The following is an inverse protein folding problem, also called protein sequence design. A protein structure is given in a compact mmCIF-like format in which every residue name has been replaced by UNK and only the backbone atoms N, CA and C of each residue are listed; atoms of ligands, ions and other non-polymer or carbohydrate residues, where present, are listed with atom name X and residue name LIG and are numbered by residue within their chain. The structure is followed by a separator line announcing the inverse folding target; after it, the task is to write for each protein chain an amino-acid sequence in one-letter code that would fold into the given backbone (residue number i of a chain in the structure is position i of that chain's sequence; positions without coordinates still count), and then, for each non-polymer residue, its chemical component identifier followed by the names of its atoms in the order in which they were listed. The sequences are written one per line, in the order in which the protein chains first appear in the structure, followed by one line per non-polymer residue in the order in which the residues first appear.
data_IF_661022983356
#
_entry.id   IF_661022983356
#
_cell.length_a   1.000
_cell.length_b   1.000
_cell.length_c   1.000
_cell.angle_alpha   90.00
_cell.angle_beta   90.00
_cell.angle_gamma   90.00
#
_symmetry.space_group_name_H-M   'P 1'
#
loop_
_entity.id
_entity.type
_entity.pdbx_description
1 polymer ?
#
# COMPACT_ATOMS: atom_id res chain seq x y z
N UNK A 1 -2.81 10.40 -6.62
CA UNK A 1 -2.94 10.67 -7.82
C UNK A 1 -1.59 11.31 -8.37
N UNK A 2 -1.20 12.56 -8.16
CA UNK A 2 -0.36 13.13 -8.78
C UNK A 2 1.19 12.41 -9.43
N UNK A 3 1.62 11.91 -7.83
CA UNK A 3 2.73 10.97 -7.99
C UNK A 3 2.88 9.69 -8.90
N UNK A 4 1.65 9.21 -9.09
CA UNK A 4 1.48 8.34 -10.05
C UNK A 4 1.61 8.55 -11.77
N UNK A 5 1.16 10.08 -11.91
CA UNK A 5 1.21 10.47 -13.27
C UNK A 5 2.33 11.56 -13.86
N UNK A 6 3.21 11.19 -12.68
CA UNK A 6 4.82 11.82 -12.46
C UNK A 6 4.56 12.91 -12.00
N UNK A 7 3.73 14.05 -11.63
CA UNK A 7 3.51 15.21 -11.34
C UNK A 7 3.65 15.24 -10.30
N UNK A 8 5.08 15.41 -9.84
CA UNK A 8 5.43 15.22 -7.91
C UNK A 8 5.73 16.87 -7.65
N UNK A 9 5.91 17.61 -8.89
CA UNK A 9 6.55 19.15 -8.66
C UNK A 9 5.05 19.92 -8.29
N UNK A 10 3.82 19.08 -8.29
CA UNK A 10 2.07 19.91 -7.79
C UNK A 10 2.37 19.27 -6.53
N UNK A 11 2.77 18.39 -5.95
CA UNK A 11 2.50 18.01 -4.22
C UNK A 11 2.74 19.06 -3.62
N UNK A 12 2.27 19.31 -2.22
CA UNK A 12 2.05 20.58 -1.66
C UNK A 12 1.76 21.92 -1.93
N UNK A 13 1.67 22.18 -3.41
CA UNK A 13 1.25 23.31 -4.10
C UNK A 13 -0.65 23.33 -4.15
N UNK A 14 -0.74 24.68 -4.10
CA UNK A 14 -2.25 25.13 -4.41
C UNK A 14 -2.34 24.91 -5.87
N UNK A 15 -3.37 23.67 -6.53
CA UNK A 15 -3.01 23.65 -7.34
C UNK A 15 -4.81 24.77 -8.15
N UNK A 16 -4.25 24.75 -9.68
CA UNK A 16 -5.06 25.68 -10.56
C UNK A 16 -6.26 24.89 -10.61
N UNK A 17 -7.16 25.63 -11.51
CA UNK A 17 -8.27 24.76 -11.82
C UNK A 17 -8.16 23.75 -13.34
N UNK A 18 -7.15 24.20 -13.93
CA UNK A 18 -6.60 23.54 -15.18
C UNK A 18 -6.56 22.40 -14.53
N UNK A 19 -5.41 21.84 -13.66
CA UNK A 19 -4.64 21.26 -12.91
C UNK A 19 -5.81 20.13 -12.26
N UNK A 20 -6.99 20.82 -11.53
CA UNK A 20 -8.02 20.25 -10.88
C UNK A 20 -8.61 19.42 -12.05
N UNK A 21 -8.60 20.11 -12.94
CA UNK A 21 -9.66 18.99 -13.97
C UNK A 21 -9.13 18.33 -15.03
N UNK A 22 -7.50 18.44 -15.28
CA UNK A 22 -6.71 17.46 -15.60
C UNK A 22 -6.73 16.01 -14.92
N UNK A 23 -6.74 16.31 -13.41
CA UNK A 23 -6.27 15.11 -12.36
C UNK A 23 -7.76 14.44 -12.13
N UNK A 24 -9.19 15.14 -12.45
CA UNK A 24 -10.13 14.21 -12.53
C UNK A 24 -10.22 13.13 -13.47
N UNK A 25 -9.91 13.68 -14.72
CA UNK A 25 -10.43 13.22 -15.80
C UNK A 25 -9.22 11.92 -15.60
N UNK A 26 -7.42 12.07 -15.66
CA UNK A 26 -6.85 10.96 -15.51
C UNK A 26 -7.31 10.26 -13.90
N UNK A 27 -7.94 10.14 -13.15
CA UNK A 27 -8.98 9.69 -12.01
C UNK A 27 -9.67 8.80 -12.58
N UNK A 28 -10.94 9.76 -14.31
CA UNK A 28 -11.64 8.43 -14.64
C UNK A 28 -11.10 7.73 -15.56
N UNK A 29 -9.89 8.08 -16.30
CA UNK A 29 -9.11 7.01 -17.06
C UNK A 29 -8.73 5.56 -15.90
N UNK A 30 -7.96 6.03 -15.04
CA UNK A 30 -7.20 5.28 -14.30
C UNK A 30 -8.15 4.23 -13.62
N UNK A 31 -9.42 4.90 -13.28
CA UNK A 31 -10.51 3.81 -12.55
C UNK A 31 -11.73 3.17 -13.79
N UNK A 32 -10.81 3.48 -14.98
CA UNK A 32 -11.45 2.60 -15.74
C UNK A 32 -10.72 1.44 -16.16
N UNK A 33 -9.26 1.80 -16.28
CA UNK A 33 -8.50 1.03 -16.91
C UNK A 33 -8.81 -0.01 -15.80
N UNK A 34 -8.66 0.39 -14.08
CA UNK A 34 -8.70 -1.04 -12.96
C UNK A 34 -9.78 -1.83 -13.44
N UNK A 35 -11.09 -1.09 -13.68
CA UNK A 35 -12.51 -2.03 -13.81
C UNK A 35 -12.05 -3.17 -14.86
N UNK A 36 -11.42 -2.52 -15.97
CA UNK A 36 -11.22 -3.52 -16.78
C UNK A 36 -9.72 -4.60 -16.70
N UNK A 37 -9.31 -4.22 -15.97
CA UNK A 37 -8.34 -5.13 -15.98
C UNK A 37 -8.36 -5.99 -14.72
N UNK A 38 -9.19 -5.50 -13.65
CA UNK A 38 -9.56 -6.04 -12.87
C UNK A 38 -10.86 -6.29 -12.23
N UNK A 39 -11.72 -6.66 -12.95
CA UNK A 39 -13.16 -6.84 -12.57
C UNK A 39 -13.75 -7.23 -11.20
N UNK A 40 -13.02 -8.47 -10.63
CA UNK A 40 -13.13 -9.10 -9.66
C UNK A 40 -12.88 -8.18 -8.34
N UNK A 41 -12.57 -6.99 -8.40
CA UNK A 41 -12.23 -6.11 -7.44
C UNK A 41 -13.46 -4.91 -7.50
N UNK A 42 -13.54 -4.27 -6.36
CA UNK A 42 -14.23 -3.23 -6.04
C UNK A 42 -13.37 -2.03 -6.48
N UNK A 43 -14.28 -1.17 -6.96
CA UNK A 43 -12.92 -0.26 -7.74
C UNK A 43 -13.70 1.29 -7.23
N UNK A 44 -14.11 1.39 -5.96
CA UNK A 44 -14.72 2.32 -5.34
C UNK A 44 -13.48 3.83 -5.30
N UNK A 45 -14.20 4.62 -5.47
CA UNK A 45 -12.81 6.58 -5.30
C UNK A 45 -12.00 5.90 -4.20
N UNK A 46 -12.46 6.06 -2.83
CA UNK A 46 -12.14 5.50 -1.78
C UNK A 46 -11.09 3.75 -1.80
N UNK A 47 -11.20 3.24 -2.64
CA UNK A 47 -10.44 2.13 -2.87
C UNK A 47 -8.92 2.41 -3.69
N UNK A 48 -9.06 3.39 -4.58
CA UNK A 48 -7.95 3.91 -5.19
C UNK A 48 -7.10 5.05 -4.75
N UNK A 49 -8.04 5.74 -4.11
CA UNK A 49 -7.18 6.90 -3.38
C UNK A 49 -6.41 6.16 -2.19
N UNK A 50 -6.83 5.10 -1.32
CA UNK A 50 -6.22 4.48 -0.69
C UNK A 50 -4.82 3.73 -0.90
N UNK A 51 -4.93 2.99 -2.29
CA UNK A 51 -3.93 2.25 -3.04
C UNK A 51 -2.99 3.73 -3.95
N UNK A 52 -3.28 4.53 -3.99
CA UNK A 52 -2.52 5.39 -4.14
C UNK A 52 -1.74 6.37 -3.43
N UNK A 53 -2.40 6.43 -2.33
CA UNK A 53 -1.61 6.82 -1.08
C UNK A 53 -0.47 5.68 -0.63
N UNK A 54 -1.30 5.10 -0.87
CA UNK A 54 0.20 3.51 -0.31
C UNK A 54 1.10 3.53 -0.99
N UNK A 55 1.25 3.84 -2.81
CA UNK A 55 1.62 3.71 -3.67
C UNK A 55 2.79 5.19 -3.91
N UNK A 56 2.78 5.97 -3.14
CA UNK A 56 3.39 7.43 -3.36
C UNK A 56 4.17 6.80 -1.58
N UNK A 57 3.80 6.32 -1.04
CA UNK A 57 4.73 5.84 0.37
C UNK A 57 5.72 4.74 -0.03
N UNK A 58 5.60 4.40 -1.03
CA UNK A 58 6.49 3.45 -1.25
C UNK A 58 8.33 4.06 -1.95
N UNK A 59 7.86 4.73 -2.52
CA UNK A 59 9.15 5.57 -3.47
C UNK A 59 9.56 6.93 -2.50
N UNK A 60 11.13 7.08 -3.05
CA UNK A 60 11.63 8.43 -2.57
C UNK A 60 10.23 9.57 -2.51
N UNK A 61 10.24 10.58 -1.75
CA UNK A 61 11.35 10.91 -1.18
C UNK A 61 10.84 9.86 0.98
N UNK A 62 9.45 9.50 0.33
CA UNK A 62 8.56 9.04 1.52
C UNK A 62 9.60 7.73 1.72
N UNK A 63 9.10 6.56 0.95
CA UNK A 63 9.63 5.24 1.57
C UNK A 63 9.43 4.52 2.59
N UNK A 64 8.29 4.68 3.51
CA UNK A 64 7.91 4.44 4.88
C UNK A 64 7.43 3.30 5.09
N UNK A 65 6.54 2.69 3.87
CA UNK A 65 5.93 1.26 3.74
C UNK A 65 5.89 0.68 2.42
N UNK A 66 6.69 -0.62 3.28
CA UNK A 66 6.30 -1.90 2.06
C UNK A 66 4.71 -2.41 1.99
N UNK A 67 4.49 -3.29 1.03
CA UNK A 67 3.30 -4.04 0.85
C UNK A 67 3.50 -4.93 1.89
N UNK A 68 2.31 -5.20 3.23
CA UNK A 68 2.03 -5.68 4.00
C UNK A 68 2.72 -4.97 5.36
N UNK A 69 3.33 -3.48 5.11
CA UNK A 69 3.33 -2.20 6.29
C UNK A 69 2.36 -2.65 7.51
N UNK A 70 0.91 -2.01 6.72
CA UNK A 70 0.11 -2.04 7.43
C UNK A 70 -0.67 -3.68 8.54
N UNK A 71 -0.28 -5.15 8.26
CA UNK A 71 -0.49 -6.38 8.60
C UNK A 71 0.50 -6.13 10.00
N UNK A 72 1.93 -5.54 9.46
CA UNK A 72 2.90 -5.49 10.67
C UNK A 72 2.58 -4.41 11.63
N UNK A 73 1.99 -3.63 10.95
CA UNK A 73 1.43 -2.11 11.97
C UNK A 73 0.52 -2.75 13.26
N UNK A 74 -0.24 -3.34 12.46
CA UNK A 74 -1.60 -3.92 13.33
C UNK A 74 -1.60 -5.03 14.12
N UNK A 75 -0.33 -6.07 13.60
CA UNK A 75 0.32 -6.80 14.89
C UNK A 75 0.76 -6.35 15.86
N UNK A 76 1.90 -4.91 15.81
CA UNK A 76 2.44 -3.65 17.06
C UNK A 76 1.09 -3.41 17.71
N UNK A 77 0.40 -2.66 16.72
CA UNK A 77 -0.88 -1.96 18.02
C UNK A 77 -1.63 -2.75 18.97
N UNK A 78 -1.90 -3.88 18.07
CA UNK A 78 -2.48 -5.28 18.94
C UNK A 78 -1.75 -5.96 20.37
N UNK A 79 -0.29 -6.30 20.06
CA UNK A 79 0.95 -6.33 21.03
C UNK A 79 0.89 -5.50 22.20
N UNK A 80 0.87 -3.86 21.58
CA UNK A 80 0.96 -2.78 22.76
C UNK A 80 -0.23 -2.90 23.33
N UNK A 81 -1.69 -2.85 22.72
CA UNK A 81 -2.92 -2.38 23.43
C UNK A 81 -3.05 -4.17 24.44
N UNK A 82 -3.03 -4.74 24.14
CA UNK A 82 -2.85 -6.23 24.91
C UNK A 82 -2.10 -6.17 26.46
N UNK A 83 -0.54 -5.41 25.77
CA UNK A 83 -0.34 -5.30 27.34
C UNK A 83 -0.60 -3.74 28.13
N UNK A 84 -1.56 -3.16 27.86
CA UNK A 84 -1.93 -2.10 28.48
C UNK A 84 -2.95 -2.20 28.88
N UNK A 85 -4.18 -3.56 28.61
CA UNK A 85 -5.49 -3.47 29.17
C UNK A 85 -5.21 -5.40 28.75
N UNK A 86 -4.67 -6.08 29.66
CA UNK A 86 -4.40 -7.42 29.47
C UNK A 86 -5.81 -8.57 29.93
N UNK A 87 -6.74 -7.78 30.54
CA UNK A 87 -8.41 -8.11 30.95
C UNK A 87 -9.11 -8.57 29.80
N UNK A 88 -8.94 -8.33 28.57
CA UNK A 88 -9.71 -7.66 27.47
C UNK A 88 -9.33 -9.12 26.72
N UNK A 89 -10.79 -10.01 26.37
CA UNK A 89 -10.23 -11.25 25.23
C UNK A 89 -9.54 -10.58 23.94
N UNK A 90 -8.10 -10.60 24.13
CA UNK A 90 -7.49 -10.40 22.31
C UNK A 90 -7.54 -11.23 21.43
N UNK A 91 -8.06 -12.92 22.14
CA UNK A 91 -8.16 -13.60 20.44
C UNK A 91 -8.80 -13.49 19.77
N UNK A 92 -9.84 -12.66 19.67
CA UNK A 92 -10.67 -12.77 18.74
C UNK A 92 -10.03 -12.18 17.18
N UNK A 93 -8.96 -10.51 17.85
CA UNK A 93 -8.65 -9.61 17.31
C UNK A 93 -7.16 -10.75 16.14
N UNK A 94 -6.33 -11.52 16.98
CA UNK A 94 -5.44 -12.45 16.49
C UNK A 94 -5.79 -13.79 15.77
N UNK A 95 -7.01 -13.97 15.90
CA UNK A 95 -7.99 -15.43 15.38
C UNK A 95 -8.33 -14.83 13.72
N UNK A 96 -8.63 -13.08 14.06
CA UNK A 96 -9.22 -12.52 12.56
C UNK A 96 -7.83 -12.24 11.75
N UNK A 97 -6.80 -12.01 12.71
CA UNK A 97 -5.40 -11.81 11.58
C UNK A 97 -4.98 -13.36 11.24
N UNK A 98 -5.44 -14.25 11.67
CA UNK A 98 -4.71 -15.81 10.88
C UNK A 98 -5.85 -16.18 9.74
N UNK A 99 -7.27 -15.66 9.95
CA UNK A 99 -8.29 -15.96 9.53
C UNK A 99 -8.05 -15.26 8.08
N UNK A 100 -8.10 -13.99 7.45
CA UNK A 100 -8.46 -13.10 6.88
C UNK A 100 -6.90 -12.58 6.09
N UNK A 101 -5.38 -13.10 6.76
CA UNK A 101 -4.55 -12.53 6.01
C UNK A 101 -3.37 -13.75 5.77
N UNK A 102 -2.11 -13.52 4.33
CA UNK A 102 -1.93 -15.08 4.09
C UNK A 102 -0.61 -15.02 5.29
N UNK A 103 -0.54 -16.13 5.92
CA UNK A 103 0.45 -16.50 6.83
C UNK A 103 1.50 -16.21 6.77
N UNK A 104 2.24 -16.08 5.21
CA UNK A 104 3.77 -15.56 5.04
C UNK A 104 3.75 -14.05 5.17
N UNK A 105 2.46 -13.03 5.36
CA UNK A 105 2.24 -11.93 6.28
C UNK A 105 2.19 -11.19 7.48
N UNK A 106 2.17 -12.49 8.09
CA UNK A 106 2.02 -12.36 10.01
C UNK A 106 3.25 -12.51 10.86
N UNK A 107 3.99 -11.75 11.57
CA UNK A 107 5.02 -12.22 12.07
C UNK A 107 5.17 -12.77 13.31
N UNK A 108 3.43 -12.93 13.60
CA UNK A 108 3.34 -14.00 15.07
C UNK A 108 3.72 -15.40 14.29
N UNK A 109 4.16 -15.85 13.33
CA UNK A 109 4.63 -17.26 12.56
C UNK A 109 5.99 -17.01 12.20
N UNK A 110 6.62 -15.61 12.08
CA UNK A 110 8.06 -15.44 11.07
C UNK A 110 8.91 -14.68 12.37
N UNK A 111 8.36 -14.42 13.65
CA UNK A 111 9.90 -14.40 14.67
C UNK A 111 9.94 -12.75 14.31
N UNK A 112 9.11 -12.12 14.04
CA UNK A 112 9.02 -10.54 13.81
C UNK A 112 7.96 -9.63 14.68
N UNK A 113 7.85 -8.59 15.28
CA UNK A 113 7.16 -7.94 15.83
C UNK A 113 6.70 -6.56 15.16
N UNK A 114 5.78 -6.05 14.33
CA UNK A 114 5.38 -4.76 13.82
C UNK A 114 6.38 -4.20 12.37
N UNK A 115 6.87 -3.20 12.36
CA UNK A 115 7.12 -2.74 11.12
C UNK A 115 8.64 -3.23 10.80
N UNK A 116 8.74 -3.34 9.49
CA UNK A 116 9.83 -4.05 9.40
C UNK A 116 10.84 -2.88 8.00
N UNK A 117 11.57 -2.08 8.40
CA UNK A 117 12.27 -1.19 7.60
C UNK A 117 12.70 -1.90 6.51
N UNK A 118 13.66 -2.66 6.60
CA UNK A 118 14.29 -3.79 5.42
C UNK A 118 13.75 -4.04 4.86
N UNK A 119 12.21 -4.25 4.66
CA UNK A 119 11.32 -4.60 3.59
C UNK A 119 11.15 -3.34 2.50
N UNK A 120 10.70 -2.35 2.70
CA UNK A 120 10.72 -1.54 2.30
C UNK A 120 12.18 -1.28 0.93
N UNK A 121 13.21 -1.17 1.49
CA UNK A 121 14.32 -0.87 0.94
C UNK A 121 14.30 -2.24 0.23
N UNK A 122 14.19 -3.74 0.56
CA UNK A 122 13.99 -5.02 -0.76
C UNK A 122 12.95 -4.92 -1.33
N UNK A 123 12.30 -4.38 -1.21
CA UNK A 123 10.94 -4.64 -1.79
C UNK A 123 11.14 -3.51 -3.09
N UNK A 124 11.58 -2.46 -2.76
CA UNK A 124 12.40 -1.59 -4.08
C UNK A 124 13.56 -2.09 -4.73
N UNK A 125 14.09 -2.37 -4.37
CA UNK A 125 15.22 -2.99 -4.95
C UNK A 125 15.25 -4.31 -6.05
N UNK A 126 14.11 -5.37 -5.31
CA UNK A 126 13.18 -6.52 -5.79
C UNK A 126 12.61 -6.20 -7.16
N UNK A 127 11.57 -5.30 -6.66
CA UNK A 127 9.82 -5.41 -7.00
C UNK A 127 9.70 -7.22 -6.49
N UNK A 128 9.40 -7.36 -5.44
CA UNK A 128 9.68 -8.40 -4.85
C UNK A 128 8.98 -8.47 -3.74
N UNK A 129 7.71 -9.50 -3.17
CA UNK A 129 6.99 -9.60 -1.91
C UNK A 129 7.89 -10.28 -1.37
N UNK A 130 7.85 -11.07 -0.37
CA UNK A 130 8.81 -11.65 0.49
C UNK A 130 8.43 -13.08 0.32
N UNK A 131 7.57 -13.88 -0.44
CA UNK A 131 7.21 -15.00 -0.80
C UNK A 131 6.04 -15.22 -1.90
N UNK A 132 5.48 -13.78 -3.16
CA UNK A 132 4.73 -13.89 -3.99
C UNK A 132 5.64 -13.85 -5.14
N UNK A 133 6.21 -14.79 -5.72
CA UNK A 133 6.55 -14.63 -7.09
C UNK A 133 5.67 -13.87 -8.31
N UNK A 134 4.81 -13.06 -7.75
CA UNK A 134 4.20 -12.26 -8.41
C UNK A 134 5.07 -11.13 -8.81
N UNK A 135 5.94 -10.92 -9.81
CA UNK A 135 6.58 -10.11 -10.85
C UNK A 135 5.89 -8.96 -10.50
N UNK A 136 6.00 -8.20 -9.50
CA UNK A 136 6.11 -6.65 -10.06
C UNK A 136 6.80 -6.25 -11.09
N UNK A 137 5.92 -6.28 -12.45
CA UNK A 137 6.65 -5.44 -13.47
C UNK A 137 7.49 -4.11 -12.90
N UNK A 138 9.01 -4.33 -13.23
CA UNK A 138 10.16 -3.34 -12.32
C UNK A 138 9.66 -2.19 -12.45
N UNK A 139 9.00 -1.59 -11.37
CA UNK A 139 8.38 -0.18 -10.80
C UNK A 139 9.36 0.67 -10.70
N UNK A 140 10.14 0.81 -12.14
CA UNK A 140 10.72 2.04 -11.93
C UNK A 140 9.85 3.72 -12.33
N UNK A 141 10.02 4.61 -11.66
CA UNK A 141 9.41 5.61 -12.51
C UNK A 141 9.12 5.78 -13.90
N UNK A 142 10.27 5.07 -14.82
CA UNK A 142 9.77 4.94 -16.52
C UNK A 142 9.11 4.67 -16.87
N UNK A 143 8.30 3.35 -16.15
CA UNK A 143 7.98 1.40 -16.68
C UNK A 143 6.19 2.60 -16.77
N UNK A 144 5.87 3.47 -16.03
CA UNK A 144 4.57 3.91 -16.22
C UNK A 144 4.53 5.01 -17.05
N UNK A 145 5.25 5.80 -17.64
CA UNK A 145 5.26 6.54 -18.81
C UNK A 145 5.02 6.09 -20.54
N UNK A 146 4.92 4.98 -20.54
CA UNK A 146 4.81 4.75 -22.24
C UNK A 146 3.76 3.33 -22.35
N UNK A 147 2.54 3.24 -22.38
CA UNK A 147 1.87 2.03 -23.04
C UNK A 147 0.70 2.80 -23.53
#
# INVERSE_FOLDING_TARGET
LCFALGKDNWLGNQLRKDQYAYLDDQLGLLTQELVSEFPQFKHSIWNVETTLCAYKKLFPPYQKRYLGYYIDRMQAELITMQRAVPELNWSILWDFRREYFPQFTLGEYHDWQGPRKSETTRMMRTGRLHKLDIPLKKLTKEAILWQ
#
